data_IF_366148298939
#
_entry.id   IF_366148298939
#
_cell.length_a   1.000
_cell.length_b   1.000
_cell.length_c   1.000
_cell.angle_alpha   90.00
_cell.angle_beta   90.00
_cell.angle_gamma   90.00
#
_symmetry.space_group_name_H-M   'P 1'
#
loop_
_entity.id
_entity.type
_entity.pdbx_description
1 polymer ?
#
# COMPACT_ATOMS: atom_id res chain seq x y z
N UNK A 1 -19.14 23.53 -2.43
CA UNK A 1 -18.02 23.44 -3.51
C UNK A 1 -18.03 21.73 -4.20
N UNK A 2 -17.93 22.35 -5.73
CA UNK A 2 -18.38 21.18 -6.66
C UNK A 2 -16.90 20.33 -6.72
N UNK A 3 -16.62 19.34 -6.42
CA UNK A 3 -15.55 18.27 -6.52
C UNK A 3 -15.87 18.43 -8.69
N UNK A 4 -14.61 19.29 -9.10
CA UNK A 4 -14.64 19.13 -10.30
C UNK A 4 -14.03 17.86 -10.73
N UNK A 5 -14.43 17.13 -11.34
CA UNK A 5 -14.06 15.10 -11.85
C UNK A 5 -12.48 15.95 -12.23
N UNK A 6 -11.88 15.30 -11.65
CA UNK A 6 -10.13 15.78 -12.42
C UNK A 6 -9.66 14.57 -13.93
N UNK A 7 -9.71 15.59 -14.88
CA UNK A 7 -9.61 14.48 -16.16
C UNK A 7 -8.35 13.43 -15.92
N UNK A 8 -8.83 11.96 -15.97
CA UNK A 8 -7.03 11.48 -15.78
C UNK A 8 -6.90 10.09 -17.22
N UNK A 9 -5.80 9.59 -17.50
CA UNK A 9 -5.35 8.83 -18.10
C UNK A 9 -5.13 7.47 -17.38
N UNK A 10 -5.25 6.30 -17.89
CA UNK A 10 -4.75 5.47 -16.67
C UNK A 10 -4.02 4.21 -17.39
N UNK A 11 -4.15 3.12 -17.06
CA UNK A 11 -3.43 1.66 -17.33
C UNK A 11 -3.23 1.00 -15.48
N UNK A 12 -4.20 -0.26 -16.00
CA UNK A 12 -4.61 -0.91 -14.98
C UNK A 12 -4.31 -2.22 -15.30
N UNK A 13 -4.07 -3.29 -13.72
CA UNK A 13 -3.51 -4.20 -14.05
C UNK A 13 -2.38 -4.78 -15.40
N UNK A 14 -1.54 -4.09 -15.05
CA UNK A 14 -0.21 -4.21 -15.85
C UNK A 14 0.16 -5.74 -15.71
N UNK A 15 0.73 -6.33 -15.73
CA UNK A 15 1.30 -7.75 -15.51
C UNK A 15 2.80 -8.14 -15.57
N UNK A 16 3.65 -7.81 -15.10
CA UNK A 16 4.97 -8.18 -15.39
C UNK A 16 5.11 -9.62 -14.45
N UNK A 17 6.45 -10.41 -15.12
CA UNK A 17 7.56 -11.40 -14.54
C UNK A 17 8.53 -10.52 -14.21
N UNK A 18 9.50 -10.49 -13.28
CA UNK A 18 10.76 -9.41 -12.81
C UNK A 18 11.16 -9.88 -11.75
N UNK A 19 12.39 -9.69 -11.48
CA UNK A 19 13.25 -9.77 -10.13
C UNK A 19 12.71 -8.64 -9.31
N UNK A 20 12.24 -8.62 -7.99
CA UNK A 20 12.17 -7.17 -7.26
C UNK A 20 12.55 -7.54 -5.68
N UNK A 21 13.92 -7.46 -5.47
CA UNK A 21 14.35 -8.09 -4.16
C UNK A 21 14.21 -9.40 -3.89
N UNK A 22 14.56 -9.92 -2.54
CA UNK A 22 14.23 -10.83 -2.76
C UNK A 22 12.46 -11.39 -2.55
N UNK A 23 12.33 -12.73 -2.65
CA UNK A 23 10.81 -13.16 -2.77
C UNK A 23 10.74 -13.46 -1.29
N UNK A 24 9.40 -14.03 -0.86
CA UNK A 24 8.71 -14.63 0.06
C UNK A 24 9.23 -15.76 1.06
N UNK A 25 10.33 -16.41 0.04
CA UNK A 25 11.18 -17.26 0.34
C UNK A 25 12.88 -16.82 0.68
N UNK A 26 12.92 -15.57 0.80
CA UNK A 26 14.09 -15.05 1.02
C UNK A 26 14.89 -15.43 -0.08
N UNK A 27 14.81 -15.82 -1.51
CA UNK A 27 15.41 -16.05 -2.86
C UNK A 27 15.70 -14.59 -3.77
N UNK A 28 17.08 -14.49 -3.44
CA UNK A 28 17.52 -13.04 -4.05
C UNK A 28 17.35 -12.79 -5.40
N UNK A 29 17.28 -13.57 -6.13
CA UNK A 29 17.31 -13.49 -7.62
C UNK A 29 15.53 -14.70 -8.29
N UNK A 30 15.21 -14.44 -7.16
CA UNK A 30 13.86 -15.48 -8.14
C UNK A 30 12.97 -14.32 -8.72
N UNK A 31 12.61 -14.35 -10.30
CA UNK A 31 11.78 -13.76 -10.64
C UNK A 31 10.27 -14.08 -10.39
N UNK A 32 9.76 -12.90 -9.76
CA UNK A 32 8.12 -13.22 -8.93
C UNK A 32 6.99 -12.02 -10.05
N UNK A 33 5.55 -12.51 -9.74
CA UNK A 33 5.01 -12.21 -10.44
C UNK A 33 4.73 -10.32 -10.19
N UNK A 34 4.62 -9.49 -10.34
CA UNK A 34 4.16 -8.42 -10.05
C UNK A 34 2.83 -7.27 -11.22
N UNK A 35 2.07 -6.81 -10.58
CA UNK A 35 0.63 -6.23 -10.97
C UNK A 35 1.31 -4.64 -10.75
N UNK A 36 0.97 -3.45 -11.68
CA UNK A 36 1.17 -2.22 -11.69
C UNK A 36 -0.20 -1.46 -12.18
N UNK A 37 -0.45 -0.74 -11.21
CA UNK A 37 -1.27 0.53 -11.81
C UNK A 37 -0.56 1.58 -11.71
N UNK A 38 -1.14 2.45 -13.07
CA UNK A 38 -0.80 4.00 -13.42
C UNK A 38 -1.87 4.63 -13.71
N UNK A 39 -1.59 5.82 -12.66
CA UNK A 39 -2.50 7.05 -13.43
C UNK A 39 -1.89 8.50 -13.28
N UNK A 40 -2.49 8.77 -14.07
CA UNK A 40 -2.06 10.31 -14.67
C UNK A 40 -3.13 11.29 -15.11
N UNK A 41 -2.83 12.24 -14.40
CA UNK A 41 -4.17 13.55 -14.64
C UNK A 41 -2.81 14.55 -15.37
N UNK A 42 -3.21 14.32 -16.80
CA UNK A 42 -2.67 15.76 -17.79
C UNK A 42 -2.59 16.94 -17.54
N UNK A 43 -1.38 17.44 -17.88
CA UNK A 43 -0.58 18.69 -17.94
C UNK A 43 -2.65 19.64 -17.96
N UNK A 44 -2.86 19.68 -19.46
CA UNK A 44 -3.74 20.50 -19.94
C UNK A 44 -5.41 20.28 -19.74
N UNK A 45 -5.54 18.68 -19.17
CA UNK A 45 -6.77 17.91 -19.40
C UNK A 45 -6.72 17.88 -20.56
N UNK A 46 -8.06 17.41 -20.63
CA UNK A 46 -8.55 16.10 -21.99
C UNK A 46 -9.46 16.94 -23.27
N UNK A 47 -9.84 18.19 -22.45
CA UNK A 47 -10.73 18.56 -23.50
C UNK A 47 -10.38 19.42 -24.79
N UNK A 48 -9.28 19.37 -25.23
CA UNK A 48 -8.82 19.58 -26.40
C UNK A 48 -8.60 18.65 -27.51
N UNK A 49 -8.28 17.04 -26.89
CA UNK A 49 -8.37 15.93 -27.24
C UNK A 49 -9.81 15.60 -27.42
N UNK A 50 -10.91 15.81 -26.73
CA UNK A 50 -12.32 16.11 -27.22
C UNK A 50 -12.76 16.19 -27.90
N UNK A 51 -12.42 17.87 -28.19
CA UNK A 51 -13.30 18.49 -28.67
C UNK A 51 -12.64 18.40 -30.57
N UNK A 52 -11.26 17.85 -30.86
CA UNK A 52 -11.04 18.07 -31.73
C UNK A 52 -10.59 16.36 -32.35
N UNK A 53 -11.18 15.03 -31.11
CA UNK A 53 -10.88 14.06 -31.76
C UNK A 53 -9.45 13.69 -32.43
N UNK A 54 -8.07 14.59 -31.26
CA UNK A 54 -6.92 14.00 -31.76
C UNK A 54 -6.24 13.67 -30.58
N UNK A 55 -5.74 12.45 -30.81
CA UNK A 55 -4.74 11.70 -29.74
C UNK A 55 -3.33 12.44 -29.43
N UNK A 56 -3.00 13.42 -29.91
CA UNK A 56 -1.93 14.50 -30.07
C UNK A 56 -2.11 15.10 -28.59
N UNK A 57 -3.33 15.49 -28.21
CA UNK A 57 -3.91 16.43 -27.17
C UNK A 57 -4.02 15.52 -26.24
N UNK A 58 -3.55 14.16 -26.04
CA UNK A 58 -3.55 13.45 -24.88
C UNK A 58 -2.34 12.07 -24.32
N UNK A 59 -2.28 11.73 -23.34
CA UNK A 59 -1.23 10.70 -23.16
C UNK A 59 -1.40 9.34 -24.02
N UNK A 60 -0.97 9.22 -24.95
CA UNK A 60 -0.66 7.86 -25.69
C UNK A 60 -0.69 6.59 -24.83
N UNK A 61 -1.57 6.39 -24.44
CA UNK A 61 -1.55 5.16 -22.98
C UNK A 61 -0.74 3.88 -23.80
N UNK A 62 -1.10 3.58 -25.50
CA UNK A 62 -0.61 2.72 -25.98
C UNK A 62 0.92 2.40 -26.08
N UNK A 63 1.55 3.93 -26.54
CA UNK A 63 3.05 4.25 -26.38
C UNK A 63 3.89 4.09 -24.51
N UNK A 64 3.30 4.44 -23.69
CA UNK A 64 3.61 4.29 -22.52
C UNK A 64 3.65 3.21 -22.04
N UNK A 65 2.18 1.91 -22.52
CA UNK A 65 2.55 0.60 -22.03
C UNK A 65 3.74 -0.37 -22.86
N UNK A 66 4.01 0.10 -24.11
CA UNK A 66 5.62 -0.48 -24.64
C UNK A 66 6.56 0.30 -24.08
N UNK A 67 6.76 1.61 -23.25
CA UNK A 67 7.74 2.10 -22.95
C UNK A 67 8.20 1.07 -21.35
N UNK A 68 6.77 1.25 -20.83
CA UNK A 68 7.00 0.12 -19.44
C UNK A 68 7.40 -1.64 -19.64
N UNK A 69 7.07 -1.88 -20.86
CA UNK A 69 6.96 -3.19 -21.17
C UNK A 69 8.60 -3.21 -21.30
N UNK A 70 9.28 -2.33 -22.43
CA UNK A 70 10.78 -2.42 -22.62
C UNK A 70 11.47 -2.05 -20.88
N UNK A 71 10.94 -1.54 -19.95
CA UNK A 71 11.67 -0.94 -19.30
C UNK A 71 11.47 -1.66 -18.29
N UNK A 72 10.46 -2.63 -17.64
CA UNK A 72 10.29 -3.79 -16.49
C UNK A 72 9.90 -5.13 -17.03
N UNK A 73 10.02 -5.01 -18.37
CA UNK A 73 9.61 -7.00 -18.36
C UNK A 73 10.97 -7.73 -18.25
N UNK A 74 11.19 -8.77 -17.61
CA UNK A 74 12.41 -9.16 -17.18
C UNK A 74 14.00 -8.35 -17.36
N UNK A 75 13.32 -7.45 -16.42
CA UNK A 75 14.79 -7.02 -15.90
C UNK A 75 15.00 -7.37 -14.20
N UNK A 76 15.92 -6.56 -13.78
CA UNK A 76 16.09 -7.09 -12.19
C UNK A 76 16.16 -5.83 -11.25
N UNK A 77 15.67 -5.61 -10.46
CA UNK A 77 15.40 -4.77 -9.08
C UNK A 77 15.81 -4.79 -8.01
N UNK A 78 16.85 -3.80 -7.58
CA UNK A 78 16.98 -4.35 -6.41
C UNK A 78 16.04 -4.41 -5.10
N UNK A 79 15.10 -3.71 -5.09
CA UNK A 79 14.08 -3.30 -4.56
C UNK A 79 12.38 -2.88 -5.40
N UNK A 80 11.36 -2.74 -4.79
CA UNK A 80 10.46 -2.09 -5.12
C UNK A 80 10.47 -0.69 -5.50
N UNK A 81 11.29 -0.19 -4.84
CA UNK A 81 11.36 1.42 -4.63
C UNK A 81 12.07 1.68 -6.33
N UNK A 82 13.42 0.86 -6.59
CA UNK A 82 14.43 0.85 -7.21
C UNK A 82 13.16 0.58 -8.57
N UNK A 83 12.34 -0.59 -8.32
CA UNK A 83 11.37 -0.79 -9.57
C UNK A 83 10.72 0.81 -9.64
N UNK A 84 10.04 1.47 -8.72
CA UNK A 84 9.22 2.38 -8.67
C UNK A 84 9.94 3.58 -9.66
N UNK A 85 11.08 3.59 -9.23
CA UNK A 85 11.86 4.67 -9.82
C UNK A 85 11.60 4.76 -11.23
N UNK A 86 12.21 3.52 -11.84
CA UNK A 86 12.34 2.76 -13.10
C UNK A 86 10.98 3.22 -14.27
N UNK A 87 9.78 2.86 -13.30
CA UNK A 87 8.63 2.91 -13.85
C UNK A 87 8.32 4.61 -13.89
N UNK A 88 8.61 5.14 -13.25
CA UNK A 88 8.31 6.61 -12.99
C UNK A 88 9.05 7.60 -14.25
N UNK A 89 10.38 7.32 -14.24
CA UNK A 89 11.54 7.81 -15.02
C UNK A 89 10.65 7.01 -16.91
N UNK A 90 9.90 6.38 -16.72
CA UNK A 90 9.20 5.97 -18.02
C UNK A 90 7.72 7.05 -18.27
N UNK A 91 7.38 7.33 -17.20
CA UNK A 91 5.99 8.45 -17.30
C UNK A 91 6.25 9.31 -17.86
N UNK A 92 5.40 9.75 -18.95
CA UNK A 92 5.01 11.33 -19.48
C UNK A 92 4.86 11.78 -18.27
N UNK A 93 5.04 13.17 -19.08
CA UNK A 93 4.94 14.79 -18.15
C UNK A 93 3.50 14.61 -17.91
N UNK A 94 3.03 15.09 -17.14
CA UNK A 94 1.72 14.95 -16.41
C UNK A 94 1.86 16.22 -14.75
N UNK A 95 0.63 17.03 -14.87
CA UNK A 95 0.22 17.43 -13.35
C UNK A 95 0.48 16.73 -12.26
N UNK A 96 -0.25 15.28 -12.07
CA UNK A 96 0.13 14.67 -10.69
C UNK A 96 0.38 12.86 -11.46
N UNK A 97 0.61 12.23 -10.91
CA UNK A 97 0.86 10.94 -11.20
C UNK A 97 0.09 9.94 -9.79
N UNK A 98 -0.15 8.55 -9.88
CA UNK A 98 -0.40 7.58 -9.37
C UNK A 98 0.29 6.76 -9.90
N UNK A 99 0.99 5.50 -9.39
CA UNK A 99 2.18 4.22 -9.28
C UNK A 99 1.23 3.35 -8.47
N UNK A 100 0.88 2.51 -8.35
CA UNK A 100 0.96 1.25 -7.71
C UNK A 100 1.48 -0.38 -8.18
N UNK A 101 2.42 -0.63 -7.23
CA UNK A 101 2.67 -1.80 -7.59
C UNK A 101 2.62 -2.72 -6.56
N UNK A 102 1.86 -3.87 -6.79
CA UNK A 102 1.52 -4.87 -6.18
C UNK A 102 1.94 -6.13 -6.37
N UNK A 103 2.83 -6.67 -5.07
CA UNK A 103 3.15 -8.08 -5.51
C UNK A 103 2.97 -9.29 -4.90
N UNK A 104 1.72 -9.88 -5.59
CA UNK A 104 0.69 -10.92 -5.05
C UNK A 104 1.13 -11.72 -4.38
N UNK A 105 3.16 -11.95 -4.17
CA UNK A 105 3.68 -13.72 -3.52
C UNK A 105 4.27 -12.58 -2.61
N UNK A 106 4.46 -11.53 -2.48
CA UNK A 106 5.58 -10.66 -1.54
C UNK A 106 5.16 -11.34 -0.19
N UNK A 107 4.39 -11.78 0.49
CA UNK A 107 3.42 -12.05 1.94
C UNK A 107 3.19 -13.65 1.75
N UNK A 108 3.70 -14.51 2.33
CA UNK A 108 2.79 -15.59 2.31
C UNK A 108 1.28 -16.04 3.07
N UNK A 109 1.63 -15.42 4.17
CA UNK A 109 0.49 -15.11 4.75
C UNK A 109 -0.56 -14.34 4.29
N UNK A 110 -0.66 -13.32 3.51
CA UNK A 110 -1.73 -12.46 2.84
C UNK A 110 -1.72 -12.81 1.24
N UNK A 111 -3.34 -13.57 1.22
CA UNK A 111 -3.91 -13.50 0.41
C UNK A 111 -3.97 -12.51 -1.05
N UNK A 112 -3.52 -11.22 -0.56
CA UNK A 112 -4.08 -10.08 -1.16
C UNK A 112 -2.46 -9.66 -1.38
N UNK A 113 -1.67 -10.58 -0.49
CA UNK A 113 0.03 -9.99 -1.27
C UNK A 113 0.25 -8.67 -0.53
N UNK A 114 0.93 -7.36 -1.38
CA UNK A 114 1.56 -6.66 -1.47
C UNK A 114 1.40 -5.54 -1.86
N UNK A 115 0.95 -4.73 -2.06
CA UNK A 115 0.81 -3.00 -2.60
C UNK A 115 1.90 -1.94 -2.31
N UNK A 116 2.51 -1.45 -2.74
CA UNK A 116 2.95 -0.25 -2.58
C UNK A 116 2.45 0.92 -3.88
N UNK A 117 2.54 2.12 -2.68
CA UNK A 117 2.30 3.38 -3.82
C UNK A 117 3.00 4.89 -3.74
N UNK A 118 2.71 5.19 -4.82
CA UNK A 118 3.20 6.46 -4.72
C UNK A 118 2.27 7.71 -5.58
N UNK A 119 2.07 8.35 -5.05
CA UNK A 119 0.64 9.46 -5.38
C UNK A 119 1.85 10.68 -5.32
N UNK A 120 1.53 11.68 -6.25
CA UNK A 120 1.61 12.83 -6.74
C UNK A 120 0.58 14.06 -6.28
N UNK A 121 0.57 14.90 -5.67
CA UNK A 121 -0.52 15.96 -5.52
C UNK A 121 0.04 17.14 -5.63
N UNK A 122 -0.31 17.75 -7.23
CA UNK A 122 0.04 19.03 -7.28
C UNK A 122 -0.98 19.76 -6.26
N UNK A 123 -0.27 20.51 -5.21
CA UNK A 123 -0.19 21.64 -4.72
C UNK A 123 -0.45 23.29 -5.44
N UNK A 124 -1.53 23.52 -5.27
CA UNK A 124 -2.60 24.90 -6.40
C UNK A 124 -1.71 26.07 -5.50
N UNK A 125 -1.32 26.55 -4.95
CA UNK A 125 -0.83 27.36 -3.41
C UNK A 125 0.66 27.48 -4.29
N UNK A 126 1.90 26.62 -3.37
CA UNK A 126 3.40 27.37 -4.04
C UNK A 126 4.01 26.46 -4.65
N UNK A 127 3.23 25.48 -5.78
CA UNK A 127 4.16 25.20 -7.06
C UNK A 127 5.31 24.22 -6.25
N UNK A 128 4.71 23.43 -5.28
CA UNK A 128 5.43 22.25 -4.56
C UNK A 128 4.08 20.96 -4.80
N UNK A 129 5.08 20.08 -5.62
CA UNK A 129 4.24 18.74 -5.15
C UNK A 129 4.64 17.75 -3.94
N UNK A 130 3.45 17.30 -3.38
CA UNK A 130 3.60 16.57 -2.48
C UNK A 130 3.86 14.97 -2.78
N UNK A 131 4.40 14.02 -2.74
CA UNK A 131 4.66 12.49 -3.21
C UNK A 131 4.35 11.92 -1.56
N UNK A 132 2.91 11.26 -2.10
CA UNK A 132 2.45 10.01 -0.34
C UNK A 132 3.06 8.81 -0.67
N UNK A 133 3.66 8.70 -0.14
CA UNK A 133 3.89 6.76 -0.23
C UNK A 133 2.98 5.75 0.74
N UNK A 134 2.59 4.57 0.31
CA UNK A 134 2.00 3.71 0.69
C UNK A 134 2.21 2.37 1.05
N UNK A 135 1.57 1.78 1.78
CA UNK A 135 2.81 0.21 1.90
C UNK A 135 0.66 -0.35 2.28
N UNK A 136 0.11 -1.37 1.40
CA UNK A 136 -1.06 -2.30 2.15
C UNK A 136 -0.77 -3.86 1.98
N UNK A 137 -0.68 -4.27 2.86
CA UNK A 137 -0.41 -6.01 3.18
C UNK A 137 -1.90 -6.20 3.57
N UNK A 138 -2.46 -6.77 2.58
CA UNK A 138 -4.02 -7.50 2.07
C UNK A 138 -4.35 -8.89 2.43
N UNK A 139 -5.39 -9.05 3.58
CA UNK A 139 -5.68 -10.39 3.62
C UNK A 139 -4.81 -11.62 4.50
N UNK A 140 -3.90 -10.96 5.60
CA UNK A 140 -3.43 -12.03 6.28
C UNK A 140 -4.30 -12.60 7.56
N UNK A 141 -4.05 -14.02 6.76
CA UNK A 141 -4.63 -15.07 7.09
C UNK A 141 -4.23 -15.47 8.53
N UNK A 142 -5.23 -15.73 9.66
CA UNK A 142 -4.66 -15.60 11.12
C UNK A 142 -6.04 -16.46 11.91
N UNK A 143 -5.69 -17.04 13.02
CA UNK A 143 -6.43 -17.73 13.83
C UNK A 143 -5.95 -17.70 15.17
N UNK A 144 -7.47 -16.71 15.88
CA UNK A 144 -7.03 -16.85 17.19
C UNK A 144 -8.18 -16.83 18.27
N UNK A 145 -8.05 -17.38 19.53
CA UNK A 145 -9.72 -16.91 20.00
C UNK A 145 -9.95 -15.86 20.20
N UNK A 146 -11.19 -15.05 19.80
CA UNK A 146 -11.54 -13.81 19.72
C UNK A 146 -13.33 -13.77 19.86
N UNK A 147 -14.03 -12.88 20.67
CA UNK A 147 -15.32 -12.82 21.29
C UNK A 147 -15.74 -12.62 22.69
N UNK A 148 -17.00 -12.89 22.64
CA UNK A 148 -17.39 -12.09 24.13
C UNK A 148 -18.25 -13.38 24.55
N UNK A 149 -18.71 -14.43 23.99
CA UNK A 149 -19.50 -15.38 24.02
C UNK A 149 -18.90 -16.79 24.60
N UNK A 150 -19.10 -17.34 25.75
CA UNK A 150 -18.32 -18.39 25.84
C UNK A 150 -18.24 -19.48 24.81
N UNK A 151 -18.88 -19.84 23.56
CA UNK A 151 -18.88 -20.44 22.58
C UNK A 151 -17.84 -19.75 21.93
N UNK A 152 -17.91 -19.02 21.63
CA UNK A 152 -16.22 -18.00 20.56
C UNK A 152 -14.77 -18.44 21.59
N UNK A 153 -15.12 -18.75 22.64
CA UNK A 153 -13.41 -18.74 23.71
C UNK A 153 -13.01 -20.02 23.70
N UNK A 154 -13.59 -20.94 23.10
CA UNK A 154 -13.83 -22.83 22.36
C UNK A 154 -12.43 -22.58 22.11
N UNK A 155 -12.69 -22.61 20.69
CA UNK A 155 -12.24 -22.90 19.31
C UNK A 155 -11.54 -21.14 18.23
N UNK A 156 -10.26 -21.25 17.92
CA UNK A 156 -9.79 -20.45 17.24
C UNK A 156 -10.47 -20.49 16.00
N UNK A 157 -11.08 -18.37 15.88
CA UNK A 157 -11.58 -18.54 14.35
C UNK A 157 -10.50 -17.93 13.94
N UNK A 158 -11.30 -18.29 12.32
CA UNK A 158 -10.51 -17.58 11.42
C UNK A 158 -10.75 -16.24 11.23
N UNK A 159 -9.59 -15.24 10.92
CA UNK A 159 -9.60 -13.50 11.17
C UNK A 159 -8.58 -13.19 9.23
N UNK A 160 -9.04 -12.44 9.14
CA UNK A 160 -8.42 -11.70 7.97
C UNK A 160 -7.68 -10.74 7.93
N UNK A 161 -6.54 -10.05 8.42
CA UNK A 161 -6.23 -8.69 8.88
C UNK A 161 -5.26 -8.16 7.31
N UNK A 162 -6.13 -6.96 7.40
CA UNK A 162 -5.31 -5.91 6.58
C UNK A 162 -4.54 -4.38 7.24
N UNK A 163 -3.89 -4.70 6.92
CA UNK A 163 -2.50 -3.69 7.41
C UNK A 163 -2.45 -2.44 6.17
N UNK A 164 -2.51 -1.07 6.56
CA UNK A 164 -2.45 -0.36 5.43
C UNK A 164 -1.26 0.63 6.42
N UNK A 165 -0.41 1.26 5.88
CA UNK A 165 0.74 2.18 6.15
C UNK A 165 0.95 3.33 5.33
N UNK A 166 0.62 4.66 5.65
CA UNK A 166 0.87 6.10 5.01
C UNK A 166 2.51 6.60 5.52
N UNK A 167 3.53 6.50 4.20
CA UNK A 167 4.61 7.40 5.13
C UNK A 167 4.38 8.44 4.43
N UNK A 168 6.20 9.43 5.24
CA UNK A 168 5.80 10.54 5.38
C UNK A 168 5.83 10.97 3.45
N UNK A 169 4.99 12.24 4.49
CA UNK A 169 4.68 13.52 2.63
C UNK A 169 6.07 13.93 2.89
N UNK A 170 6.51 13.97 1.29
CA UNK A 170 7.60 14.85 1.10
C UNK A 170 7.00 15.56 -0.15
N UNK A 171 7.94 16.66 1.01
CA UNK A 171 7.01 18.14 -0.50
C UNK A 171 8.69 18.34 -1.19
N UNK A 172 8.26 18.48 -2.55
CA UNK A 172 9.33 18.29 -3.67
C UNK A 172 8.68 19.69 -4.66
N UNK A 173 9.51 20.72 -4.95
CA UNK A 173 9.15 21.56 -6.20
C UNK A 173 8.81 20.82 -7.76
N UNK A 174 8.02 21.13 -8.16
CA UNK A 174 7.78 20.53 -9.45
C UNK A 174 8.77 20.27 -10.65
N UNK A 175 9.98 21.35 -10.59
CA UNK A 175 11.25 20.94 -11.26
C UNK A 175 12.09 19.81 -10.45
N UNK A 176 11.83 19.62 -9.57
CA UNK A 176 12.73 18.53 -8.39
C UNK A 176 11.70 17.14 -9.27
N UNK A 177 10.64 17.23 -9.17
CA UNK A 177 9.76 15.81 -9.75
C UNK A 177 10.33 14.81 -11.00
N UNK A 178 11.16 15.81 -11.97
CA UNK A 178 11.90 15.79 -12.83
C UNK A 178 13.02 14.88 -13.22
N UNK A 179 13.52 14.96 -12.02
CA UNK A 179 15.25 14.43 -11.59
C UNK A 179 15.26 14.34 -10.17
N UNK A 180 14.68 13.89 -9.13
CA UNK A 180 14.85 13.39 -8.05
C UNK A 180 15.01 11.98 -7.41
N UNK A 181 16.13 11.70 -7.19
CA UNK A 181 16.78 10.79 -6.33
C UNK A 181 16.06 10.29 -5.19
N UNK A 182 15.22 9.60 -4.93
CA UNK A 182 14.28 9.40 -4.30
C UNK A 182 15.06 8.47 -2.94
N UNK A 183 16.48 8.63 -3.17
CA UNK A 183 17.07 8.31 -1.62
C UNK A 183 16.85 9.10 -0.02
N UNK A 184 15.74 10.17 -0.41
CA UNK A 184 15.25 10.84 0.64
C UNK A 184 14.09 10.61 1.28
N UNK A 185 13.39 9.71 1.01
CA UNK A 185 11.98 9.04 0.98
C UNK A 185 12.82 7.88 1.97
N UNK A 186 11.42 7.87 3.59
CA UNK A 186 12.00 6.89 4.67
C UNK A 186 11.44 5.71 3.77
N UNK A 187 12.47 4.93 3.66
CA UNK A 187 12.19 3.42 2.68
C UNK A 187 11.45 2.45 3.51
N UNK A 188 9.82 2.96 2.77
CA UNK A 188 8.78 1.53 2.88
C UNK A 188 9.23 0.33 2.36
N UNK A 189 10.31 0.14 1.42
CA UNK A 189 10.74 -0.40 0.82
C UNK A 189 11.65 -1.67 1.02
N UNK A 190 11.46 -2.95 1.42
CA UNK A 190 12.56 -3.97 1.68
C UNK A 190 12.53 -4.80 3.33
N UNK A 191 12.50 -5.17 3.52
CA UNK A 191 12.22 -6.50 3.98
C UNK A 191 10.94 -6.38 5.10
N UNK A 192 10.69 -5.24 5.22
CA UNK A 192 9.76 -4.49 6.61
C UNK A 192 8.82 -5.63 6.49
N UNK A 193 7.86 -4.93 5.20
CA UNK A 193 6.61 -6.12 5.29
C UNK A 193 6.66 -7.52 5.71
N UNK A 194 7.55 -7.75 5.22
CA UNK A 194 7.70 -9.50 5.79
C UNK A 194 7.40 -9.46 6.94
N UNK A 195 8.62 -8.64 7.88
CA UNK A 195 8.79 -8.96 9.50
C UNK A 195 7.33 -8.25 10.30
N UNK A 196 7.10 -7.12 9.30
CA UNK A 196 5.78 -6.80 10.08
C UNK A 196 4.46 -7.62 9.92
N UNK A 197 4.26 -8.15 8.86
CA UNK A 197 3.39 -9.51 8.12
C UNK A 197 3.40 -10.91 9.59
N UNK A 198 4.88 -11.42 9.42
CA UNK A 198 5.14 -12.01 10.82
C UNK A 198 4.96 -12.00 11.86
N UNK A 199 5.18 -10.69 12.17
CA UNK A 199 5.04 -10.07 13.96
C UNK A 199 3.39 -10.10 13.66
N UNK A 200 2.39 -9.62 12.78
CA UNK A 200 1.32 -9.83 13.09
C UNK A 200 0.71 -11.25 13.53
N UNK A 201 1.04 -11.81 12.29
CA UNK A 201 0.80 -13.52 12.81
C UNK A 201 0.98 -13.65 13.91
N UNK A 202 2.44 -13.89 14.38
CA UNK A 202 2.90 -14.24 16.13
C UNK A 202 1.60 -13.09 17.03
N UNK A 203 1.51 -12.32 16.80
CA UNK A 203 0.87 -11.48 17.69
C UNK A 203 -0.75 -11.87 17.90
N UNK A 204 -1.10 -12.46 16.63
CA UNK A 204 -2.82 -12.30 16.23
C UNK A 204 -2.68 -14.04 17.54
N UNK A 205 -2.14 -14.92 16.56
CA UNK A 205 -1.93 -16.37 16.87
C UNK A 205 -1.76 -16.79 17.99
N UNK A 206 -0.99 -15.82 18.93
CA UNK A 206 -1.14 -16.69 20.63
C UNK A 206 -1.83 -15.48 21.71
N UNK A 207 -2.68 -15.19 20.82
CA UNK A 207 -4.19 -14.20 21.78
C UNK A 207 -5.00 -14.91 22.02
N UNK A 208 -5.98 -14.00 22.99
CA UNK A 208 -7.14 -14.36 23.28
C UNK A 208 -7.99 -13.10 23.70
N UNK A 209 -8.02 -12.09 22.49
CA UNK A 209 -8.93 -10.82 22.70
C UNK A 209 -10.06 -11.57 23.03
N UNK A 210 -11.19 -10.67 23.63
CA UNK A 210 -12.72 -10.06 23.93
C UNK A 210 -12.88 -10.10 22.47
N UNK A 211 -12.47 -8.66 22.11
CA UNK A 211 -12.55 -7.54 21.22
C UNK A 211 -12.13 -7.56 20.02
N UNK A 212 -12.50 -7.51 18.84
CA UNK A 212 -11.69 -7.39 17.47
C UNK A 212 -10.85 -5.98 17.65
N UNK A 213 -11.36 -4.95 18.17
CA UNK A 213 -11.16 -3.43 18.67
C UNK A 213 -9.99 -3.15 19.63
N UNK A 214 -9.89 -4.24 20.70
CA UNK A 214 -8.61 -4.41 21.14
C UNK A 214 -7.28 -4.65 20.80
N UNK A 215 -7.81 -6.33 19.78
CA UNK A 215 -6.99 -6.62 18.86
C UNK A 215 -6.14 -5.49 17.92
N UNK A 216 -7.11 -5.16 17.02
CA UNK A 216 -6.89 -4.18 15.88
C UNK A 216 -5.84 -3.34 16.71
N UNK A 217 -6.14 -2.30 17.64
CA UNK A 217 -5.37 -1.32 18.46
C UNK A 217 -4.37 -2.27 18.87
N UNK A 218 -3.76 -3.74 19.09
CA UNK A 218 -2.78 -4.04 19.45
C UNK A 218 -1.82 -4.32 18.25
N UNK A 219 -2.59 -4.72 16.85
CA UNK A 219 -1.83 -4.77 16.00
C UNK A 219 -1.48 -3.42 15.21
N UNK A 220 -1.79 -2.12 15.58
CA UNK A 220 -1.58 -0.78 15.36
C UNK A 220 -0.75 -0.20 16.28
N UNK A 221 -0.38 -0.69 17.34
CA UNK A 221 0.78 -0.50 18.37
C UNK A 221 2.27 -1.18 17.96
N UNK A 222 1.79 -2.75 17.73
CA UNK A 222 3.16 -3.60 17.17
C UNK A 222 3.73 -2.89 15.78
N UNK A 223 2.54 -2.32 14.64
CA UNK A 223 3.30 -1.64 13.85
C UNK A 223 3.89 0.16 14.09
N UNK A 224 3.18 0.56 14.55
CA UNK A 224 3.76 1.51 15.13
C UNK A 224 4.73 1.65 15.93
N UNK A 225 5.00 0.99 17.13
CA UNK A 225 5.75 1.00 17.87
C UNK A 225 6.81 -0.05 17.53
N UNK A 226 6.79 -1.54 17.47
CA UNK A 226 8.06 -2.20 17.05
C UNK A 226 8.38 -1.96 16.20
N UNK A 227 7.50 -1.63 15.05
CA UNK A 227 8.62 -1.72 13.58
C UNK A 227 8.79 -0.01 13.47
N UNK A 228 8.44 0.86 14.08
CA UNK A 228 8.55 2.10 14.22
C UNK A 228 8.17 3.38 13.08
N UNK A 229 7.13 2.92 12.28
CA UNK A 229 5.86 3.36 11.16
C UNK A 229 5.20 4.78 11.93
N UNK A 230 5.09 5.60 11.97
CA UNK A 230 4.21 7.00 12.29
C UNK A 230 2.71 6.53 12.37
N UNK A 231 2.23 5.76 11.47
CA UNK A 231 0.62 5.26 11.96
C UNK A 231 0.32 4.08 11.07
N UNK A 232 -0.88 3.87 11.52
CA UNK A 232 -0.90 2.21 11.04
C UNK A 232 -2.50 2.37 11.04
N UNK A 233 -3.79 2.25 10.10
CA UNK A 233 -4.87 1.32 9.43
C UNK A 233 -4.83 0.02 9.73
N UNK A 234 -5.49 -0.63 10.72
CA UNK A 234 -5.86 -1.94 10.28
C UNK A 234 -6.95 -2.38 10.69
N UNK A 235 -7.58 -3.25 9.64
CA UNK A 235 -8.86 -4.24 9.68
C UNK A 235 -8.59 -4.94 9.52
N UNK A 236 -9.84 -5.91 10.13
CA UNK A 236 -9.90 -6.79 10.87
C UNK A 236 -11.03 -7.38 10.29
N UNK A 237 -11.54 -8.50 9.75
CA UNK A 237 -12.43 -9.20 9.36
C UNK A 237 -12.79 -10.47 9.80
N UNK A 238 -13.66 -10.94 10.43
CA UNK A 238 -14.30 -12.10 10.79
C UNK A 238 -14.99 -12.76 10.21
N UNK A 239 -14.82 -13.53 8.94
CA UNK A 239 -15.54 -14.50 8.05
C UNK A 239 -16.34 -15.27 8.66
N UNK A 240 -17.64 -15.21 8.09
CA UNK A 240 -18.97 -15.37 8.66
C UNK A 240 -19.36 -15.65 10.03
N UNK A 241 -18.54 -14.73 10.71
CA UNK A 241 -19.62 -14.21 12.32
C UNK A 241 -20.72 -13.96 12.70
N UNK A 242 -21.65 -13.50 11.83
CA UNK A 242 -22.78 -13.56 11.41
C UNK A 242 -23.58 -13.84 10.36
N UNK A 243 -25.09 -15.34 10.53
CA UNK A 243 -25.55 -15.41 9.78
C UNK A 243 -26.05 -14.40 8.69
N UNK A 244 -25.93 -14.84 7.13
CA UNK A 244 -26.54 -13.89 5.91
C UNK A 244 -25.37 -13.02 5.76
N UNK A 245 -24.64 -12.64 6.56
CA UNK A 245 -23.27 -11.87 6.18
C UNK A 245 -21.59 -12.21 5.66
N UNK A 246 -21.32 -11.99 4.84
CA UNK A 246 -19.93 -12.68 4.26
C UNK A 246 -18.91 -12.45 5.35
N UNK A 247 -18.62 -10.96 5.99
CA UNK A 247 -18.01 -10.89 7.19
C UNK A 247 -18.25 -9.23 8.08
N UNK A 248 -18.09 -10.00 9.28
CA UNK A 248 -17.97 -8.53 9.89
C UNK A 248 -16.66 -7.98 10.90
N UNK A 249 -16.31 -7.23 10.82
CA UNK A 249 -14.83 -6.65 11.21
C UNK A 249 -14.85 -4.82 11.06
N UNK A 250 -14.04 -4.56 11.69
CA UNK A 250 -13.37 -3.10 12.15
C UNK A 250 -12.36 -2.56 11.11
N UNK A 251 -12.59 -1.23 11.68
CA UNK A 251 -10.79 -0.64 11.20
C UNK A 251 -10.99 0.23 11.73
N UNK A 252 -9.57 0.09 12.25
CA UNK A 252 -9.02 1.31 13.20
C UNK A 252 -7.69 1.49 12.44
N UNK A 253 -7.53 3.08 12.83
CA UNK A 253 -6.12 4.01 12.25
C UNK A 253 -5.29 4.52 13.63
N UNK A 254 -4.44 4.54 13.99
CA UNK A 254 -3.43 5.46 15.10
C UNK A 254 -2.53 5.49 15.01
N UNK A 255 -1.77 6.72 15.31
CA UNK A 255 -0.62 7.48 14.70
C UNK A 255 0.29 6.36 16.24
N UNK A 256 1.84 6.79 15.50
CA UNK A 256 2.72 6.18 17.19
C UNK A 256 3.06 7.12 17.99
N UNK A 257 2.21 9.01 18.04
CA UNK A 257 1.86 9.87 18.99
C UNK A 257 1.28 9.29 20.16
N UNK A 258 -0.15 8.31 19.66
CA UNK A 258 -1.06 8.05 20.07
C UNK A 258 -0.93 7.10 21.49
N UNK A 259 0.13 6.12 20.61
CA UNK A 259 0.67 5.33 22.03
C UNK A 259 1.66 6.05 22.81
N UNK A 260 2.76 6.74 22.60
CA UNK A 260 3.41 7.54 23.25
C UNK A 260 3.04 8.68 24.16
N UNK A 261 1.51 8.85 23.81
CA UNK A 261 1.11 9.35 25.30
C UNK A 261 0.40 8.28 26.15
N UNK A 262 1.28 8.95 27.55
CA UNK A 262 1.38 7.45 28.74
C UNK A 262 -0.07 7.28 29.47
N UNK A 263 -1.23 8.26 29.45
CA UNK A 263 -2.50 8.42 29.76
C UNK A 263 -3.18 7.37 29.75
N UNK A 264 -3.00 6.80 28.67
CA UNK A 264 -4.22 6.24 28.05
C UNK A 264 -4.18 4.22 27.89
N UNK A 265 -3.10 3.93 28.15
CA UNK A 265 -3.06 2.81 27.98
C UNK A 265 -2.54 1.43 28.93
N UNK A 266 -3.15 1.15 30.05
CA UNK A 266 -2.52 -0.18 30.92
C UNK A 266 -3.05 -1.47 29.77
N UNK A 267 -2.90 -1.76 28.32
CA UNK A 267 -3.57 -3.07 27.99
C UNK A 267 -3.17 -3.87 28.97
N UNK A 268 -3.99 -4.71 29.31
CA UNK A 268 -3.85 -5.70 30.19
C UNK A 268 -2.60 -6.72 29.10
N UNK A 269 -1.71 -6.88 29.56
CA UNK A 269 -0.62 -8.26 28.81
C UNK A 269 -1.39 -9.00 29.77
N UNK A 270 -2.01 -9.44 28.93
CA UNK A 270 -1.97 -11.78 29.36
C UNK A 270 -1.32 -11.90 28.07
#
# INVERSE_FOLDING_TARGET
>A
MSSTAVDQVFLKGLKFETVVGPDAWHRPTKSQPIEVDIVLTPTNGLDAAAQDDNVSYTIDYGKLYKQLVASVSKQSFENVHHLSQVIRASLPEARAFGVHVRLPKGVLAADGGVTFGWESHASVSDGIAEITQTMIIKGIACRCIVGLNPHERVEKQKLEVSIHIQGVENRLSPAILAGVSMDTVSDLSTPAYQAVANSVVERVEGSSYETVEALATAICQLVTINHGFDNARVTIDKPYAIAGVFAAGVTIGRSKAYFENKDFWKIKRT
#
